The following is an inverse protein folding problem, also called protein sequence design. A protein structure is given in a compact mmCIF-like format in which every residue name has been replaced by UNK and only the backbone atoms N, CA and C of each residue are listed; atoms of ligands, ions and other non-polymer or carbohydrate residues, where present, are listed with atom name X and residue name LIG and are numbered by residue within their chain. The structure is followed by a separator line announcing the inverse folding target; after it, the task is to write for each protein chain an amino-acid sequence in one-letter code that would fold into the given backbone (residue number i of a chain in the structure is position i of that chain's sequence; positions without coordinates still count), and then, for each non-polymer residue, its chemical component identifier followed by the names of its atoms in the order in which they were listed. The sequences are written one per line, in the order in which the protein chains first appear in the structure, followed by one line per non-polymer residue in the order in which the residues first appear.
data_IF_274796263705
#
_entry.id   IF_274796263705
#
_cell.length_a   1.000
_cell.length_b   1.000
_cell.length_c   1.000
_cell.angle_alpha   90.00
_cell.angle_beta   90.00
_cell.angle_gamma   90.00
#
_symmetry.space_group_name_H-M   'P 1'
#
loop_
_entity.id
_entity.type
_entity.pdbx_description
1 polymer ?
#
# COMPACT_ATOMS: atom_id res chain seq x y z
N UNK A 1 -7.73 18.06 8.59
CA UNK A 1 -7.45 17.18 7.17
C UNK A 1 -5.64 17.32 7.35
N UNK A 2 -4.82 18.96 6.58
CA UNK A 2 -3.70 19.46 6.74
C UNK A 2 -2.80 18.94 7.87
N UNK A 3 -3.29 19.01 8.95
CA UNK A 3 -2.43 18.88 10.37
C UNK A 3 -2.51 17.32 10.39
N UNK A 4 -3.23 16.53 9.67
CA UNK A 4 -3.11 15.18 10.64
C UNK A 4 -2.16 14.47 9.20
N UNK A 5 -2.04 14.97 8.21
CA UNK A 5 -1.00 14.68 6.99
C UNK A 5 0.46 14.99 7.46
N UNK A 6 0.63 16.42 8.27
CA UNK A 6 1.74 17.13 8.65
C UNK A 6 2.50 15.92 10.20
N UNK A 7 1.44 15.40 10.55
CA UNK A 7 1.42 14.76 12.06
C UNK A 7 2.10 13.63 11.50
N UNK A 8 1.47 12.70 9.95
CA UNK A 8 1.79 11.63 9.65
C UNK A 8 2.99 11.83 8.77
N UNK A 9 3.50 12.34 8.22
CA UNK A 9 4.59 12.68 7.70
C UNK A 9 6.05 13.26 8.56
N UNK A 10 5.85 13.67 9.86
CA UNK A 10 6.58 14.25 10.82
C UNK A 10 6.98 12.45 11.39
N UNK A 11 6.13 11.63 11.76
CA UNK A 11 5.90 10.62 12.06
C UNK A 11 6.89 9.76 11.09
N UNK A 12 6.62 9.97 10.25
CA UNK A 12 7.32 9.38 8.91
C UNK A 12 8.57 9.72 9.02
N UNK A 13 9.30 10.99 8.91
CA UNK A 13 10.51 11.43 9.34
C UNK A 13 11.43 10.81 10.60
N UNK A 14 10.41 10.97 11.45
CA UNK A 14 11.18 9.92 12.63
C UNK A 14 11.49 8.88 12.72
N UNK A 15 10.80 7.82 11.90
CA UNK A 15 10.86 6.16 11.82
C UNK A 15 11.55 6.10 11.00
N UNK A 16 12.28 7.13 9.99
CA UNK A 16 12.45 6.52 8.75
C UNK A 16 12.01 5.99 7.44
N UNK A 17 10.97 6.32 7.39
CA UNK A 17 9.95 6.21 6.00
C UNK A 17 10.51 7.35 4.91
N UNK A 18 10.92 6.75 3.63
CA UNK A 18 10.94 8.15 3.01
C UNK A 18 9.96 8.33 1.61
N UNK A 19 9.43 7.36 1.92
CA UNK A 19 8.27 6.92 0.76
C UNK A 19 6.83 6.48 1.70
N UNK A 20 5.82 7.03 1.23
CA UNK A 20 4.66 7.09 1.46
C UNK A 20 3.84 7.13 0.44
N UNK A 21 2.71 5.94 -0.08
CA UNK A 21 1.35 6.28 -0.74
C UNK A 21 0.42 6.36 -0.07
N UNK A 22 -0.29 7.42 0.10
CA UNK A 22 -0.90 7.78 0.70
C UNK A 22 -2.86 7.80 0.20
N UNK A 23 -3.91 6.86 0.68
CA UNK A 23 -5.10 7.26 -0.04
C UNK A 23 -6.21 8.69 0.37
N UNK A 24 -6.54 9.22 -0.26
CA UNK A 24 -7.31 10.09 -0.21
C UNK A 24 -8.90 10.13 -0.53
N UNK A 25 -9.76 10.26 0.17
CA UNK A 25 -10.88 9.97 -0.26
C UNK A 25 -11.67 10.87 -1.63
N UNK A 26 -12.36 10.63 -2.73
CA UNK A 26 -12.69 11.29 -3.65
C UNK A 26 -14.00 10.80 -3.99
N UNK A 27 -14.90 10.46 -2.74
CA UNK A 27 -16.28 10.26 -3.10
C UNK A 27 -17.01 11.82 -2.84
N UNK A 28 -18.58 11.58 -3.34
CA UNK A 28 -19.55 12.95 -3.16
C UNK A 28 -19.20 13.66 -1.97
N UNK A 29 -18.69 13.21 -1.01
CA UNK A 29 -18.67 14.06 0.50
C UNK A 29 -17.43 14.42 0.59
N UNK A 30 -16.06 13.83 0.70
CA UNK A 30 -15.32 14.21 0.83
C UNK A 30 -14.45 15.27 -0.55
N UNK A 31 -15.54 15.09 -1.98
CA UNK A 31 -14.41 15.72 -2.89
C UNK A 31 -13.20 15.55 -2.73
N UNK A 32 -12.37 16.69 -3.02
CA UNK A 32 -11.19 16.90 -3.20
C UNK A 32 -10.58 17.51 -2.27
N UNK A 33 -10.84 17.46 -0.44
CA UNK A 33 -10.19 18.19 0.21
C UNK A 33 -8.78 17.12 0.87
N UNK A 34 -9.13 16.06 1.30
CA UNK A 34 -7.71 14.87 1.09
C UNK A 34 -6.58 15.01 0.02
N UNK A 35 -6.96 15.19 -1.32
CA UNK A 35 -6.21 15.36 -2.50
C UNK A 35 -5.37 16.61 -2.02
N UNK A 36 -5.85 17.65 -2.11
CA UNK A 36 -5.44 18.83 -1.61
C UNK A 36 -4.82 19.23 -0.36
N UNK A 37 -4.70 18.43 0.80
CA UNK A 37 -3.99 18.13 1.93
C UNK A 37 -2.87 17.80 1.02
N UNK A 38 -2.58 16.27 0.71
CA UNK A 38 -1.36 15.72 0.76
C UNK A 38 -1.15 16.06 -0.50
N UNK A 39 -1.33 16.69 -1.38
CA UNK A 39 -0.63 17.59 -2.43
C UNK A 39 0.23 18.84 -1.62
N UNK A 40 -0.62 19.19 -0.70
CA UNK A 40 0.13 20.54 0.00
C UNK A 40 1.44 20.06 0.94
N UNK A 41 0.87 18.88 1.54
CA UNK A 41 2.09 18.37 2.29
C UNK A 41 2.98 17.56 1.18
N UNK A 42 3.13 16.83 0.60
CA UNK A 42 4.13 16.87 -0.76
C UNK A 42 5.10 18.08 -1.35
N UNK A 43 4.52 19.12 -1.30
CA UNK A 43 5.77 20.39 -1.61
C UNK A 43 6.22 20.82 0.08
N UNK A 44 5.28 20.83 1.09
CA UNK A 44 6.05 21.31 2.62
C UNK A 44 7.26 19.86 2.76
N UNK A 45 6.59 18.37 2.48
CA UNK A 45 8.19 17.81 2.67
C UNK A 45 8.78 16.77 1.84
N UNK A 46 8.67 17.60 0.74
CA UNK A 46 9.78 17.00 -0.36
C UNK A 46 11.06 16.86 -0.45
N UNK A 47 11.53 17.54 0.48
CA UNK A 47 12.92 16.79 0.67
C UNK A 47 13.43 16.37 2.19
N UNK A 48 12.15 15.35 2.75
CA UNK A 48 11.87 14.55 3.79
C UNK A 48 11.47 13.13 3.55
N UNK A 49 10.44 13.27 2.79
CA UNK A 49 9.25 12.39 2.18
C UNK A 49 8.61 12.68 0.89
N UNK A 50 8.74 11.61 0.35
CA UNK A 50 8.21 11.51 -1.18
C UNK A 50 6.54 10.76 -0.99
N UNK A 51 5.54 11.56 -1.37
CA UNK A 51 4.14 11.42 -0.65
C UNK A 51 3.38 11.16 -2.53
N UNK A 52 3.37 9.60 -3.08
CA UNK A 52 2.72 9.08 -3.90
C UNK A 52 1.19 9.42 -3.59
N UNK A 53 0.41 10.00 -4.16
CA UNK A 53 -1.52 10.54 -3.68
C UNK A 53 -1.99 9.40 -4.87
N UNK A 54 -2.96 8.52 -4.06
CA UNK A 54 -4.01 8.15 -4.38
C UNK A 54 -5.35 8.50 -4.46
N UNK A 55 -5.86 8.70 -5.33
CA UNK A 55 -7.83 9.01 -5.61
C UNK A 55 -8.56 8.10 -5.06
N UNK A 56 -9.02 8.05 -4.52
CA UNK A 56 -9.28 6.61 -3.68
C UNK A 56 -10.69 6.62 -3.34
N UNK A 57 -12.12 6.09 -4.39
CA UNK A 57 -13.61 6.29 -4.29
C UNK A 57 -13.85 4.95 -3.15
N UNK A 58 -13.87 6.05 -1.75
CA UNK A 58 -14.20 5.55 -0.43
C UNK A 58 -15.58 4.54 -0.58
N UNK A 59 -16.48 5.42 -0.86
CA UNK A 59 -18.08 5.08 -0.65
C UNK A 59 -18.18 4.50 -2.63
N UNK A 60 -17.16 3.98 -3.01
CA UNK A 60 -17.54 3.55 -4.54
C UNK A 60 -17.42 4.16 -5.64
N UNK A 61 -17.70 3.66 -6.53
CA UNK A 61 -18.21 4.68 -7.54
C UNK A 61 -19.66 4.04 -8.66
N UNK A 62 -19.90 3.17 -8.44
CA UNK A 62 -21.38 2.58 -8.63
C UNK A 62 -22.69 3.00 -7.49
N UNK A 63 -22.01 2.46 -6.94
CA UNK A 63 -22.65 3.12 -5.37
C UNK A 63 -22.90 4.57 -5.24
N UNK A 64 -22.07 5.17 -5.03
CA UNK A 64 -21.63 6.63 -5.29
C UNK A 64 -21.28 7.44 -6.70
N UNK A 65 -22.81 7.32 -7.28
CA UNK A 65 -22.60 8.41 -8.82
C UNK A 65 -21.86 9.79 -8.73
N UNK A 66 -20.98 10.25 -9.16
CA UNK A 66 -20.23 11.12 -9.12
C UNK A 66 -19.23 11.22 -8.61
N UNK A 67 -18.66 10.20 -7.97
CA UNK A 67 -16.70 9.76 -7.50
C UNK A 67 -16.40 9.97 -8.73
N UNK A 68 -16.66 9.45 -9.63
CA UNK A 68 -15.78 8.90 -10.58
C UNK A 68 -14.87 10.77 -11.40
N UNK A 69 -16.24 11.62 -11.33
CA UNK A 69 -15.39 13.13 -11.59
C UNK A 69 -14.79 13.38 -10.76
N UNK A 70 -14.72 13.59 -9.21
CA UNK A 70 -13.95 13.64 -8.42
C UNK A 70 -12.43 13.12 -8.46
N UNK A 71 -12.40 12.38 -8.97
CA UNK A 71 -11.21 11.14 -9.26
C UNK A 71 -10.42 11.81 -10.40
N UNK A 72 -11.19 11.88 -11.25
CA UNK A 72 -10.58 12.83 -12.82
C UNK A 72 -10.17 13.92 -12.04
N UNK A 73 -10.66 14.51 -11.44
CA UNK A 73 -10.43 16.05 -10.84
C UNK A 73 -9.27 15.79 -10.02
N UNK A 74 -8.83 14.89 -9.12
CA UNK A 74 -8.06 14.79 -8.48
C UNK A 74 -6.64 14.44 -9.07
N UNK A 75 -6.51 13.67 -10.41
CA UNK A 75 -5.47 13.11 -11.16
C UNK A 75 -5.31 14.26 -12.20
N UNK A 76 -6.35 15.07 -12.55
CA UNK A 76 -5.96 16.47 -13.50
C UNK A 76 -5.31 17.55 -12.04
N UNK A 77 -5.25 17.43 -10.63
CA UNK A 77 -4.44 18.03 -10.05
C UNK A 77 -3.06 17.61 -9.65
N UNK A 78 -3.08 16.15 -10.04
CA UNK A 78 -1.14 15.95 -9.65
C UNK A 78 -1.69 14.58 -8.57
N UNK A 79 -2.81 13.79 -8.45
CA UNK A 79 -2.76 12.72 -8.00
C UNK A 79 -1.99 11.82 -8.92
N UNK A 80 -1.36 10.71 -8.23
CA UNK A 80 -0.39 9.72 -8.74
C UNK A 80 -0.82 8.61 -9.18
N UNK A 81 -2.02 8.15 -8.61
CA UNK A 81 -2.18 6.25 -8.66
C UNK A 81 -3.99 6.90 -8.68
N UNK A 82 -5.00 5.84 -9.28
CA UNK A 82 -5.93 5.57 -9.56
C UNK A 82 -6.22 4.80 -8.41
N UNK A 83 -7.58 4.84 -7.36
CA UNK A 83 -7.76 4.04 -6.69
C UNK A 83 -8.90 3.43 -6.88
N UNK A 84 -9.41 2.41 -5.87
CA UNK A 84 -10.56 1.45 -6.24
C UNK A 84 -10.83 0.89 -4.71
N UNK A 85 -12.23 0.59 -4.91
CA UNK A 85 -12.61 -0.02 -4.06
C UNK A 85 -13.93 -0.97 -4.33
N UNK A 86 -13.76 -2.04 -5.30
CA UNK A 86 -14.86 -2.81 -6.08
C UNK A 86 -15.47 -3.93 -4.84
N UNK A 87 -15.38 -4.48 -3.80
CA UNK A 87 -15.91 -5.70 -2.80
C UNK A 87 -17.14 -4.80 -2.35
N UNK A 88 -16.93 -3.36 -2.26
CA UNK A 88 -17.73 -3.09 -1.42
C UNK A 88 -18.92 -2.67 -2.26
N UNK A 89 -19.24 -2.73 -3.98
CA UNK A 89 -20.09 -2.08 -4.76
C UNK A 89 -21.72 -3.52 -3.97
N UNK A 90 -22.56 -3.17 -5.01
CA UNK A 90 -23.84 -4.06 -4.38
C UNK A 90 -24.13 -5.39 -5.34
N UNK A 91 -23.22 -5.81 -6.83
CA UNK A 91 -23.03 -6.86 -6.77
C UNK A 91 -21.54 -6.95 -7.64
N UNK A 92 -21.53 -8.39 -8.43
CA UNK A 92 -19.95 -8.93 -8.98
C UNK A 92 -20.41 -7.90 -10.13
N UNK A 93 -21.52 -7.80 -10.99
CA UNK A 93 -20.99 -6.98 -11.93
C UNK A 93 -20.86 -5.37 -11.79
N UNK A 94 -21.24 -5.19 -10.88
CA UNK A 94 -21.15 -3.51 -10.37
C UNK A 94 -19.39 -3.64 -9.76
N UNK A 95 -19.40 -4.68 -9.28
CA UNK A 95 -17.39 -4.67 -8.71
C UNK A 95 -16.43 -4.84 -10.51
N UNK A 96 -16.91 -5.56 -10.85
CA UNK A 96 -16.78 -5.43 -12.66
C UNK A 96 -16.38 -3.92 -13.36
N UNK A 97 -17.55 -3.29 -13.23
CA UNK A 97 -17.85 -2.41 -13.61
C UNK A 97 -17.27 -0.97 -13.22
N UNK A 98 -16.97 -1.08 -11.75
CA UNK A 98 -15.94 -0.56 -10.78
C UNK A 98 -14.67 -0.77 -11.39
N UNK A 99 -14.20 -1.83 -11.36
CA UNK A 99 -13.02 -2.29 -12.23
C UNK A 99 -12.44 -1.66 -13.31
N UNK A 100 -13.63 -1.70 -14.23
CA UNK A 100 -13.43 -1.33 -15.60
C UNK A 100 -13.31 0.46 -15.41
N UNK A 101 -13.81 0.94 -14.87
CA UNK A 101 -13.93 2.16 -15.09
C UNK A 101 -12.51 3.11 -14.72
N UNK A 102 -12.47 2.82 -13.44
CA UNK A 102 -10.96 2.79 -12.90
C UNK A 102 -9.95 2.81 -13.95
N UNK A 103 -9.75 1.37 -14.67
CA UNK A 103 -9.20 1.34 -15.66
C UNK A 103 -8.69 2.45 -17.06
N UNK A 104 -10.48 2.84 -17.16
CA UNK A 104 -10.31 3.59 -18.36
C UNK A 104 -9.69 4.78 -18.07
N UNK A 105 -10.03 5.45 -16.80
CA UNK A 105 -9.24 6.73 -15.90
C UNK A 105 -7.61 6.42 -16.11
N UNK A 106 -7.22 5.22 -15.38
CA UNK A 106 -5.84 4.69 -15.62
C UNK A 106 -4.58 4.81 -17.01
N UNK A 107 -6.14 4.33 -17.95
CA UNK A 107 -5.30 4.47 -19.17
C UNK A 107 -5.24 6.15 -19.72
N UNK A 108 -6.46 6.75 -19.54
CA UNK A 108 -6.41 7.92 -19.88
C UNK A 108 -5.69 8.68 -19.70
N UNK A 109 -5.07 9.04 -18.29
CA UNK A 109 -4.07 9.81 -17.61
C UNK A 109 -2.32 8.93 -17.77
N UNK A 110 -2.43 7.46 -18.23
CA UNK A 110 -1.45 7.02 -18.20
C UNK A 110 -1.07 6.56 -16.34
N UNK A 111 -1.61 6.06 -15.64
CA UNK A 111 -1.50 6.38 -13.81
C UNK A 111 -1.16 4.78 -13.87
N UNK A 112 -0.75 4.53 -12.54
CA UNK A 112 -0.91 2.82 -12.09
C UNK A 112 -2.22 2.62 -11.16
N UNK A 113 -2.38 1.83 -11.02
CA UNK A 113 -3.62 1.46 -10.01
C UNK A 113 -3.52 0.92 -8.83
N UNK A 114 -4.06 1.24 -7.61
CA UNK A 114 -3.80 0.66 -6.29
C UNK A 114 -5.53 0.79 -5.88
N UNK A 115 -5.97 -1.20 -5.39
CA UNK A 115 -7.16 -0.67 -5.03
C UNK A 115 -6.85 -1.82 -3.74
N UNK A 116 -8.45 -1.21 -2.81
CA UNK A 116 -8.51 -2.20 -1.40
C UNK A 116 -9.23 -2.99 -1.88
N UNK A 117 -8.89 -4.57 -2.06
CA UNK A 117 -9.37 -5.42 -2.22
C UNK A 117 -9.94 -6.78 -1.02
N UNK A 118 -11.38 -7.00 -1.51
CA UNK A 118 -11.17 -7.88 -0.94
C UNK A 118 -11.42 -8.02 0.79
N UNK A 119 -11.32 -7.05 1.27
CA UNK A 119 -11.20 -6.15 2.37
C UNK A 119 -12.55 -6.93 3.90
N UNK A 120 -12.66 -8.49 3.15
CA UNK A 120 -13.82 -8.78 4.90
C UNK A 120 -13.59 -10.18 4.81
N UNK A 121 -14.33 -10.79 5.68
CA UNK A 121 -13.98 -12.16 5.97
C UNK A 121 -14.94 -13.07 5.19
N UNK A 122 -15.24 -12.66 3.93
CA UNK A 122 -16.33 -13.31 2.93
C UNK A 122 -15.08 -14.05 1.57
N UNK A 123 -14.94 -15.72 1.81
CA UNK A 123 -14.19 -16.53 0.84
C UNK A 123 -15.08 -16.55 -0.43
N UNK A 124 -16.24 -15.66 -0.35
CA UNK A 124 -17.05 -16.07 -1.58
C UNK A 124 -17.06 -14.45 -2.51
N UNK A 125 -15.88 -13.86 -1.73
CA UNK A 125 -15.35 -12.38 -2.71
C UNK A 125 -14.21 -12.79 -3.97
N UNK A 126 -14.53 -11.96 -4.98
CA UNK A 126 -13.80 -12.30 -6.09
C UNK A 126 -12.96 -10.99 -6.98
N UNK A 127 -13.29 -9.68 -6.16
CA UNK A 127 -12.71 -8.83 -6.54
C UNK A 127 -10.55 -8.80 -7.15
N UNK A 128 -10.31 -9.57 -6.55
CA UNK A 128 -9.24 -9.93 -6.99
C UNK A 128 -8.71 -10.57 -7.91
N UNK A 129 -9.34 -11.46 -7.96
CA UNK A 129 -9.38 -12.43 -9.36
C UNK A 129 -9.98 -11.62 -10.66
N UNK A 130 -11.10 -10.60 -10.31
CA UNK A 130 -11.83 -9.57 -11.31
C UNK A 130 -10.45 -8.93 -11.91
N UNK A 131 -9.57 -8.30 -11.00
CA UNK A 131 -8.25 -7.14 -11.00
C UNK A 131 -7.05 -8.19 -11.67
N UNK A 132 -7.27 -9.04 -11.27
CA UNK A 132 -5.73 -9.99 -12.06
C UNK A 132 -6.23 -10.68 -12.99
N UNK A 133 -7.87 -10.73 -13.86
CA UNK A 133 -7.82 -10.62 -15.00
C UNK A 133 -7.87 -9.76 -15.98
N UNK A 134 -8.24 -8.34 -15.50
CA UNK A 134 -8.41 -7.07 -16.37
C UNK A 134 -6.88 -7.00 -16.24
N UNK A 135 -6.43 -6.38 -15.21
CA UNK A 135 -5.35 -6.12 -15.39
C UNK A 135 -4.17 -6.90 -16.89
N UNK A 136 -4.68 -8.25 -16.96
CA UNK A 136 -3.87 -9.02 -18.05
C UNK A 136 -4.44 -8.76 -19.17
N UNK A 137 -5.96 -8.12 -19.66
CA UNK A 137 -6.62 -8.04 -20.59
C UNK A 137 -5.91 -6.34 -21.19
N UNK A 138 -5.68 -5.36 -20.25
CA UNK A 138 -5.20 -4.03 -20.22
C UNK A 138 -4.03 -4.30 -21.09
N UNK A 139 -2.95 -5.13 -20.46
CA UNK A 139 -1.42 -5.32 -20.29
C UNK A 139 -1.01 -4.25 -19.67
N UNK A 140 -1.45 -4.31 -18.48
CA UNK A 140 -0.96 -3.43 -16.80
C UNK A 140 -0.11 -4.01 -16.09
N UNK A 141 0.38 -5.05 -16.43
CA UNK A 141 1.32 -6.01 -15.87
C UNK A 141 2.45 -4.93 -14.88
N UNK A 142 2.72 -4.95 -14.11
CA UNK A 142 3.12 -4.76 -12.84
C UNK A 142 2.99 -3.06 -12.76
N UNK A 143 2.12 -2.71 -13.02
CA UNK A 143 1.70 -1.15 -12.50
C UNK A 143 -0.01 -0.97 -11.62
N UNK A 144 -0.38 -2.30 -11.18
CA UNK A 144 -1.23 -2.37 -10.23
C UNK A 144 -0.95 -3.07 -9.21
N UNK A 145 -1.63 -2.69 -7.92
CA UNK A 145 -1.35 -3.30 -6.51
C UNK A 145 -2.53 -3.49 -6.01
N UNK A 146 -2.78 -5.10 -5.40
CA UNK A 146 -3.84 -5.03 -4.92
C UNK A 146 -3.79 -5.05 -3.12
N UNK A 147 -4.43 -4.03 -2.09
CA UNK A 147 -4.39 -3.80 -0.75
C UNK A 147 -5.29 -4.78 -0.05
N UNK A 148 -5.09 -5.20 1.06
CA UNK A 148 -5.68 -5.63 2.57
C UNK A 148 -5.75 -7.35 1.96
N UNK A 149 -6.42 -7.98 1.22
CA UNK A 149 -6.84 -9.24 0.72
C UNK A 149 -7.16 -10.04 1.58
N UNK A 150 -7.94 -9.31 2.66
CA UNK A 150 -7.96 -10.35 3.76
C UNK A 150 -9.14 -11.69 3.61
N UNK A 151 -9.97 -11.77 2.97
CA UNK A 151 -10.88 -13.27 1.68
C UNK A 151 -9.72 -14.02 1.70
N UNK A 152 -8.60 -13.84 1.48
CA UNK A 152 -7.86 -14.76 1.35
C UNK A 152 -7.09 -15.65 1.76
N UNK A 153 -7.35 -15.10 3.44
CA UNK A 153 -7.12 -16.22 4.37
C UNK A 153 -8.17 -17.64 4.30
N UNK A 154 -9.42 -17.22 3.86
CA UNK A 154 -10.36 -18.10 4.08
C UNK A 154 -10.92 -18.92 2.58
N UNK A 155 -9.66 -18.50 1.58
CA UNK A 155 -9.92 -19.35 0.39
C UNK A 155 -9.74 -20.62 0.51
N UNK A 156 -10.42 -21.85 -0.33
CA UNK A 156 -10.45 -23.01 -0.50
C UNK A 156 -8.75 -23.30 -1.62
N UNK A 157 -7.79 -24.51 -1.18
CA UNK A 157 -7.14 -24.55 -1.76
C UNK A 157 -6.53 -24.39 -3.11
N UNK A 158 -7.84 -25.20 -3.41
CA UNK A 158 -7.52 -24.82 -5.41
C UNK A 158 -7.87 -23.77 -5.82
N UNK A 159 -8.82 -22.98 -5.50
CA UNK A 159 -9.49 -21.64 -5.44
C UNK A 159 -7.76 -20.31 -5.48
N UNK A 160 -7.36 -20.91 -4.23
CA UNK A 160 -6.06 -19.99 -3.76
C UNK A 160 -4.97 -20.27 -5.14
N UNK A 161 -4.95 -21.78 -5.46
CA UNK A 161 -3.73 -22.09 -6.35
C UNK A 161 -4.25 -21.02 -7.72
N UNK A 162 -5.36 -21.04 -8.08
CA UNK A 162 -5.92 -20.59 -9.38
C UNK A 162 -5.59 -18.51 -8.96
N UNK A 163 -6.10 -18.58 -7.95
CA UNK A 163 -5.75 -16.96 -7.59
C UNK A 163 -4.27 -16.28 -8.07
N UNK A 164 -3.54 -17.12 -7.17
CA UNK A 164 -2.18 -16.91 -7.84
C UNK A 164 -1.43 -16.72 -8.45
N UNK A 165 -1.92 -18.30 -9.51
CA UNK A 165 -1.39 -18.13 -10.81
C UNK A 165 -2.19 -16.63 -11.77
N UNK A 166 -2.91 -16.38 -11.21
CA UNK A 166 -3.61 -15.48 -11.72
C UNK A 166 -2.66 -14.04 -11.95
N UNK A 167 -2.21 -13.49 -10.32
CA UNK A 167 -1.32 -12.93 -9.94
C UNK A 167 -0.03 -12.81 -10.48
N UNK A 168 0.49 -14.15 -10.53
CA UNK A 168 2.27 -14.01 -11.39
C UNK A 168 1.81 -13.41 -12.59
N UNK A 169 0.99 -13.99 -13.05
CA UNK A 169 0.80 -13.15 -14.83
C UNK A 169 0.49 -12.37 -15.04
N UNK A 170 -0.19 -11.54 -13.99
CA UNK A 170 -0.85 -10.49 -13.96
C UNK A 170 0.36 -9.74 -13.49
N UNK A 171 1.51 -9.88 -12.69
CA UNK A 171 2.32 -9.27 -11.68
C UNK A 171 1.78 -8.16 -11.32
N UNK A 172 1.24 -8.26 -10.61
CA UNK A 172 -0.22 -7.67 -8.89
C UNK A 172 1.49 -7.75 -8.07
N UNK A 173 1.50 -6.53 -7.46
CA UNK A 173 2.05 -6.29 -6.59
C UNK A 173 0.87 -6.10 -5.30
N UNK A 174 1.26 -7.08 -4.32
CA UNK A 174 0.06 -7.33 -2.70
C UNK A 174 0.55 -6.63 -1.65
N UNK A 175 -0.36 -5.71 -1.22
CA UNK A 175 0.33 -4.84 0.46
C UNK A 175 -0.54 -5.83 1.31
N UNK A 176 -0.31 -6.83 2.58
CA UNK A 176 -0.93 -6.57 3.36
C UNK A 176 -0.43 -5.81 5.31
N UNK A 177 -1.77 -6.10 5.85
CA UNK A 177 -1.63 -4.92 6.97
C UNK A 177 -2.00 -5.91 8.04
N UNK A 178 -1.63 -6.70 8.60
CA UNK A 178 -1.87 -7.96 8.83
C UNK A 178 -3.00 -7.37 10.67
N UNK A 179 -2.33 -5.93 11.28
CA UNK A 179 -2.31 -5.35 12.16
C UNK A 179 -3.44 -4.70 12.53
N UNK A 180 -4.29 -4.36 11.01
CA UNK A 180 -5.22 -3.86 10.97
C UNK A 180 -6.81 -4.82 11.07
N UNK A 181 -6.60 -5.85 11.16
CA UNK A 181 -7.74 -6.91 10.88
C UNK A 181 -7.24 -8.06 11.72
N UNK A 182 -8.66 -9.10 11.64
CA UNK A 182 -8.39 -10.40 12.42
C UNK A 182 -8.09 -11.65 11.53
N UNK A 183 -7.88 -11.04 10.09
CA UNK A 183 -7.32 -11.69 9.12
C UNK A 183 -6.52 -10.86 7.56
N UNK A 184 -5.50 -11.93 6.95
CA UNK A 184 -4.82 -10.94 6.46
C UNK A 184 -4.47 -12.08 4.99
N UNK A 185 -4.27 -11.45 4.28
CA UNK A 185 -3.28 -12.14 2.82
C UNK A 185 -2.95 -13.28 3.42
N UNK A 186 -2.35 -14.47 2.58
CA UNK A 186 -1.30 -15.58 2.91
C UNK A 186 -0.13 -15.12 2.26
N UNK A 187 0.39 -13.99 3.26
CA UNK A 187 1.97 -13.53 3.15
C UNK A 187 3.06 -14.26 2.43
N UNK A 188 2.93 -15.39 3.20
CA UNK A 188 4.37 -16.24 3.28
C UNK A 188 3.69 -17.06 2.12
N UNK A 189 2.61 -17.92 1.95
CA UNK A 189 2.84 -18.51 0.69
C UNK A 189 2.94 -17.81 -1.34
N UNK A 190 2.55 -16.19 -0.79
CA UNK A 190 2.34 -15.20 -2.11
C UNK A 190 4.13 -15.19 -2.16
N UNK A 191 4.53 -14.63 -1.20
CA UNK A 191 6.16 -14.59 -1.13
C UNK A 191 6.73 -15.81 -1.57
N UNK A 192 6.71 -16.69 -1.26
CA UNK A 192 7.82 -18.32 -1.94
C UNK A 192 7.21 -18.51 -2.84
N UNK A 193 6.27 -17.78 -3.83
CA UNK A 193 5.48 -18.25 -5.05
C UNK A 193 6.18 -17.48 -6.16
N UNK A 194 6.80 -15.95 -5.14
CA UNK A 194 7.45 -14.82 -6.32
C UNK A 194 6.60 -13.39 -6.54
N UNK A 195 5.17 -13.86 -6.08
CA UNK A 195 4.34 -12.48 -5.94
C UNK A 195 5.57 -11.38 -5.20
N UNK A 196 5.64 -9.99 -5.46
CA UNK A 196 5.70 -9.25 -5.30
C UNK A 196 4.45 -8.84 -4.01
N UNK A 197 5.22 -8.79 -2.79
CA UNK A 197 4.23 -8.87 -1.76
C UNK A 197 5.09 -7.70 -0.53
N UNK A 198 4.66 -6.52 0.32
CA UNK A 198 5.03 -5.95 0.87
C UNK A 198 3.58 -5.64 1.83
N UNK A 199 4.27 -5.70 2.96
CA UNK A 199 3.39 -4.88 4.19
C UNK A 199 3.77 -3.25 4.70
N UNK A 200 2.14 -2.67 4.77
CA UNK A 200 1.71 -1.51 4.99
C UNK A 200 1.35 -1.04 6.40
N UNK A 201 1.52 0.12 7.11
CA UNK A 201 1.17 0.75 8.10
C UNK A 201 -0.75 1.02 8.24
N UNK A 202 -1.57 1.08 7.33
CA UNK A 202 -2.73 1.35 7.10
C UNK A 202 -3.07 2.84 7.48
N UNK A 203 -3.95 2.78 8.42
CA UNK A 203 -4.63 3.81 9.29
C UNK A 203 -3.16 3.95 10.59
N UNK A 204 -3.78 5.54 10.54
CA UNK A 204 -1.84 6.35 11.70
C UNK A 204 -2.98 7.23 12.57
N UNK A 205 -3.12 6.69 14.05
CA UNK A 205 -3.86 7.00 15.09
C UNK A 205 -5.19 7.59 15.07
N UNK A 206 -5.88 6.91 14.22
CA UNK A 206 -7.40 7.72 13.72
C UNK A 206 -8.72 7.00 14.65
N UNK A 207 -9.70 6.82 14.03
CA UNK A 207 -11.12 6.31 14.46
C UNK A 207 -11.13 4.92 14.45
N UNK A 208 -10.22 4.53 13.11
CA UNK A 208 -10.17 3.08 13.02
C UNK A 208 -9.82 2.01 13.46
N UNK A 209 -8.55 2.66 13.55
CA UNK A 209 -6.82 2.07 14.25
C UNK A 209 -6.29 2.91 14.79
N UNK A 210 -6.40 3.48 15.87
CA UNK A 210 -5.74 4.57 17.16
C UNK A 210 -4.09 4.24 17.24
N UNK A 211 -3.85 2.62 16.92
CA UNK A 211 -2.27 3.12 18.06
C UNK A 211 -1.50 2.94 16.17
N UNK A 212 -1.48 3.72 15.18
CA UNK A 212 -0.55 3.27 14.17
C UNK A 212 0.14 4.49 14.28
N UNK A 213 1.38 4.95 14.37
CA UNK A 213 2.30 5.90 14.33
C UNK A 213 3.21 5.81 13.19
N UNK A 214 3.28 5.23 12.14
CA UNK A 214 4.12 5.07 10.88
C UNK A 214 5.34 4.58 11.05
N UNK A 215 5.54 3.83 12.08
CA UNK A 215 7.15 3.27 12.16
C UNK A 215 7.17 1.14 11.60
N UNK A 216 7.22 1.07 10.03
CA UNK A 216 7.68 0.09 9.62
C UNK A 216 8.27 -1.37 10.39
N UNK A 217 9.19 -0.58 11.61
CA UNK A 217 9.75 -1.62 12.26
C UNK A 217 8.64 -2.33 13.55
N UNK A 218 7.66 -1.42 13.71
CA UNK A 218 6.96 -1.61 14.64
C UNK A 218 5.46 -2.61 14.03
N UNK A 219 5.22 -2.22 12.76
CA UNK A 219 4.57 -3.06 11.80
C UNK A 219 5.07 -4.33 11.31
N UNK A 220 5.97 -4.81 11.00
CA UNK A 220 7.37 -5.83 11.32
C UNK A 220 7.38 -6.43 12.86
N UNK A 221 7.38 -6.29 13.90
CA UNK A 221 7.12 -6.81 14.91
C UNK A 221 6.20 -6.98 15.19
N UNK A 222 4.93 -6.82 14.94
CA UNK A 222 3.62 -6.98 14.61
C UNK A 222 2.98 -8.10 14.20
N UNK A 223 3.64 -7.92 12.72
CA UNK A 223 3.95 -8.91 11.34
C UNK A 223 4.58 -10.41 12.06
N UNK A 224 5.35 -10.42 12.42
CA UNK A 224 6.03 -11.83 12.93
C UNK A 224 5.10 -12.80 13.67
N UNK A 225 4.87 -11.88 14.35
CA UNK A 225 3.73 -12.40 15.72
C UNK A 225 1.99 -13.03 14.93
N UNK A 226 1.68 -11.98 14.10
CA UNK A 226 0.06 -12.49 13.18
C UNK A 226 0.28 -13.10 12.06
N UNK A 227 1.57 -13.38 11.33
CA UNK A 227 2.04 -14.18 10.22
C UNK A 227 2.49 -15.31 11.06
N UNK A 228 3.12 -15.36 11.84
CA UNK A 228 3.49 -16.33 12.75
C UNK A 228 5.21 -16.70 12.15
N UNK A 229 5.80 -15.98 11.16
CA UNK A 229 6.87 -15.77 11.10
C UNK A 229 7.74 -15.54 11.89
N UNK A 230 8.23 -16.76 12.70
CA UNK A 230 8.71 -16.06 13.82
C UNK A 230 10.67 -16.69 13.58
N UNK A 231 11.06 -17.57 12.85
CA UNK A 231 12.47 -17.84 12.25
C UNK A 231 13.71 -16.77 12.12
N UNK A 232 14.30 -16.40 12.31
CA UNK A 232 15.91 -15.84 11.72
C UNK A 232 15.70 -15.24 10.44
N UNK A 233 15.32 -16.42 9.72
CA UNK A 233 14.82 -16.29 7.84
C UNK A 233 13.26 -15.75 7.35
N UNK A 234 12.59 -15.87 8.63
CA UNK A 234 11.48 -15.37 8.40
C UNK A 234 11.39 -13.88 8.44
N UNK A 235 12.47 -13.47 9.38
CA UNK A 235 12.45 -12.29 10.12
C UNK A 235 13.17 -11.01 9.04
N UNK A 236 14.13 -11.57 8.25
CA UNK A 236 14.74 -11.38 6.99
C UNK A 236 13.78 -11.25 6.05
N UNK A 237 12.86 -12.15 5.78
CA UNK A 237 11.50 -11.55 4.52
C UNK A 237 10.93 -10.66 4.64
N UNK A 238 10.85 -10.37 6.38
CA UNK A 238 9.35 -9.37 6.52
C UNK A 238 9.99 -8.16 6.93
N UNK A 239 11.53 -8.16 7.27
CA UNK A 239 12.43 -6.78 6.80
C UNK A 239 12.07 -6.31 5.45
N UNK A 240 12.27 -7.48 4.17
CA UNK A 240 12.08 -7.01 2.66
C UNK A 240 10.76 -6.31 2.64
N UNK A 241 9.48 -7.14 3.40
CA UNK A 241 8.47 -6.90 3.05
C UNK A 241 8.37 -4.88 3.29
N UNK A 242 8.77 -4.97 4.28
CA UNK A 242 9.11 -3.20 4.77
C UNK A 242 10.15 -2.14 4.08
N UNK A 243 10.97 -2.68 2.78
CA UNK A 243 11.77 -2.11 2.39
C UNK A 243 12.60 -2.20 0.85
N UNK A 244 12.80 -3.55 0.76
CA UNK A 244 12.85 -3.29 -0.78
C UNK A 244 11.50 -3.82 -1.47
N UNK A 245 10.71 -4.61 -1.11
CA UNK A 245 9.57 -4.99 -1.62
C UNK A 245 8.44 -4.03 -1.52
N UNK A 246 8.68 -3.29 -0.50
CA UNK A 246 7.20 -1.97 -0.62
C UNK A 246 7.91 -1.36 -1.58
N UNK A 247 9.31 -0.66 -2.06
CA UNK A 247 9.70 0.10 -2.63
C UNK A 247 9.03 -0.58 -4.70
N UNK A 248 9.44 -1.82 -4.39
CA UNK A 248 8.96 -2.55 -5.92
C UNK A 248 7.72 -2.01 -5.46
N UNK A 249 6.68 -2.47 -4.48
CA UNK A 249 5.28 -2.10 -5.32
C UNK A 249 4.61 -1.00 -5.05
N UNK A 250 5.66 0.64 -4.93
CA UNK A 250 5.48 1.48 -4.85
C UNK A 250 5.92 1.92 -6.34
N UNK A 251 6.51 0.87 -6.70
CA UNK A 251 6.95 1.16 -8.05
C UNK A 251 8.54 2.19 -8.27
N UNK A 252 9.04 2.57 -7.19
CA UNK A 252 10.31 3.43 -6.97
C UNK A 252 11.18 2.34 -7.61
N UNK A 253 12.15 2.85 -8.24
CA UNK A 253 13.44 2.63 -8.71
C UNK A 253 14.60 2.91 -7.90
N UNK A 254 15.93 2.42 -7.97
CA UNK A 254 17.20 2.17 -7.43
C UNK A 254 17.01 2.38 -5.92
N UNK A 255 15.73 1.77 -5.45
CA UNK A 255 15.46 1.57 -3.89
C UNK A 255 16.50 0.36 -3.29
N UNK A 256 18.16 0.38 -3.34
CA UNK A 256 19.07 -0.74 -2.89
C UNK A 256 20.25 -0.16 -2.40
N UNK A 257 20.73 -0.96 -1.11
CA UNK A 257 22.01 -0.72 -0.84
C UNK A 257 23.14 -1.06 -1.32
N UNK A 258 23.57 -0.44 -2.34
CA UNK A 258 24.43 -0.69 -3.69
C UNK A 258 25.35 0.32 -4.47
N UNK A 259 26.35 0.72 -5.07
CA UNK A 259 27.11 1.50 -5.23
C UNK A 259 26.23 2.39 -6.13
N UNK A 260 25.83 3.29 -6.56
CA UNK A 260 24.99 3.93 -7.56
C UNK A 260 23.74 4.08 -6.89
N UNK A 261 23.54 3.50 -5.86
CA UNK A 261 22.11 3.40 -6.10
C UNK A 261 21.67 4.66 -5.20
N UNK A 262 19.88 4.77 -4.73
CA UNK A 262 19.58 6.03 -3.95
C UNK A 262 20.14 6.37 -2.61
N UNK A 263 20.62 7.15 -2.04
CA UNK A 263 21.17 7.41 -0.94
C UNK A 263 19.77 7.68 0.11
N UNK A 264 19.00 6.81 0.52
CA UNK A 264 17.92 6.82 1.08
C UNK A 264 18.26 5.61 1.93
N UNK A 265 18.77 6.16 3.39
CA UNK A 265 19.31 5.28 4.32
C UNK A 265 19.04 5.48 5.75
N UNK A 266 19.01 4.11 6.52
CA UNK A 266 18.69 4.49 7.90
C UNK A 266 19.95 3.81 8.59
N UNK A 267 20.20 4.41 9.65
CA UNK A 267 21.29 3.57 10.53
C UNK A 267 20.24 3.64 12.01
N UNK A 268 20.45 1.98 12.38
CA UNK A 268 19.95 1.34 13.46
C UNK A 268 20.87 1.36 14.24
N UNK A 269 20.23 1.40 15.95
CA UNK A 269 20.60 1.08 16.71
C UNK A 269 20.79 -0.09 17.21
N UNK A 270 20.95 -1.53 16.16
CA UNK A 270 20.71 -2.60 16.29
C UNK A 270 21.89 -3.78 15.36
N UNK A 271 22.03 -4.84 16.20
CA UNK A 271 23.49 -5.60 15.12
C UNK A 271 22.52 -6.64 14.14
N UNK A 272 21.36 -6.80 13.93
CA UNK A 272 20.78 -7.61 12.97
C UNK A 272 19.45 -7.08 12.86
N UNK A 273 19.16 -7.63 12.13
CA UNK A 273 17.36 -7.77 11.71
C UNK A 273 16.64 -8.05 12.49
N UNK A 274 17.14 -9.16 13.26
CA UNK A 274 15.98 -9.62 14.51
C UNK A 274 16.20 -8.54 15.52
N UNK A 275 17.18 -8.31 15.94
CA UNK A 275 17.40 -6.54 16.86
C UNK A 275 16.88 -5.68 16.53
N UNK A 276 16.67 -5.09 15.40
CA UNK A 276 15.93 -4.14 14.70
C UNK A 276 14.34 -4.44 15.50
N UNK A 277 13.58 -5.60 14.20
CA UNK A 277 12.67 -5.61 14.57
C UNK A 277 12.17 -5.90 16.32
N UNK A 278 12.74 -6.69 17.01
CA UNK A 278 12.68 -6.30 18.11
C UNK A 278 12.32 -5.00 19.30
N UNK A 279 13.16 -4.14 19.04
CA UNK A 279 13.58 -3.41 19.65
C UNK A 279 12.34 -2.27 18.77
N UNK A 280 12.14 -2.39 17.45
CA UNK A 280 11.75 -1.22 16.47
C UNK A 280 11.84 0.14 16.98
N UNK A 281 12.98 0.78 17.38
CA UNK A 281 13.37 1.88 17.73
C UNK A 281 13.62 3.11 16.59
N UNK A 282 13.71 4.48 17.09
CA UNK A 282 13.68 5.44 15.91
C UNK A 282 15.13 5.22 15.41
N UNK A 283 15.53 5.22 14.02
CA UNK A 283 16.94 5.10 13.56
C UNK A 283 17.91 6.00 14.58
N UNK A 284 18.97 5.85 14.36
CA UNK A 284 19.94 7.21 15.02
C UNK A 284 20.35 8.22 14.11
N UNK A 285 20.55 7.70 12.70
CA UNK A 285 20.34 8.90 11.02
C UNK A 285 19.29 8.22 10.41
N UNK A 286 18.43 9.20 9.65
CA UNK A 286 17.83 9.59 8.81
C UNK A 286 18.65 9.57 7.26
N UNK A 287 18.76 9.48 6.59
CA UNK A 287 19.66 9.90 5.42
C UNK A 287 18.50 9.58 4.03
N UNK A 288 18.27 10.97 3.20
CA UNK A 288 17.38 11.12 2.27
C UNK A 288 18.12 11.79 1.05
N UNK A 289 18.36 11.48 -0.02
CA UNK A 289 18.71 11.91 -1.03
C UNK A 289 20.22 12.06 -0.86
N UNK A 290 21.11 11.80 0.00
CA UNK A 290 22.54 11.70 0.49
C UNK A 290 22.44 12.82 2.04
N UNK A 291 21.41 13.55 2.16
CA UNK A 291 21.22 14.46 3.50
C UNK A 291 20.75 13.61 4.90
N UNK A 292 21.32 14.73 5.51
CA UNK A 292 21.00 13.93 6.97
C UNK A 292 19.46 15.04 7.17
N UNK A 293 18.52 14.06 7.53
CA UNK A 293 16.82 14.66 7.51
C UNK A 293 16.61 14.65 9.07
N UNK A 294 17.23 13.51 10.00
CA UNK A 294 16.93 12.55 11.33
C UNK A 294 15.90 14.23 12.24
N UNK A 295 14.93 13.18 12.59
CA UNK A 295 14.17 14.23 13.78
C UNK A 295 15.04 13.86 15.43
N UNK A 296 15.45 15.65 15.39
CA UNK A 296 15.95 16.04 16.76
C UNK A 296 14.86 16.38 17.84
#
# INVERSE_FOLDING_TARGET
IIENVRKACTLARKYGNTHIRAFADTDTKARLEGIKALLKAREEFKDVVDLQVVAFPQDGVVRDPGAEDYIRSALDLGADVVGGIPWIEYTDLDMQEHIDRMFALAREFDRDVSMLIDDAGDPGLRSLEMLAVKTIKEGWQGRVTAQHCRAMALYPEPYFRKVLALLQKARIGLVSDPQTGPLHARVRDLYDAGVSVALGQDDIADAYYPFGRNNMLEVAFLAVHLLWMTTFGDMEIIYDLITTNAARAMGIKGHKLEVGGNADLVVLNARDVYHAIWEHEAPLYVIRKGKDVTAH
#
